data_IF_004547534459
#
_entry.id   IF_004547534459
#
_cell.length_a   1.000
_cell.length_b   1.000
_cell.length_c   1.000
_cell.angle_alpha   90.00
_cell.angle_beta   90.00
_cell.angle_gamma   90.00
#
_symmetry.space_group_name_H-M   'P 1'
#
loop_
_entity.id
_entity.type
_entity.pdbx_description
1 polymer ?
#
# COMPACT_ATOMS: atom_id res chain seq x y z
N UNK A 1 -29.87 -23.10 -3.56
CA UNK A 1 -28.87 -24.02 -3.91
C UNK A 1 -27.57 -23.66 -5.28
N UNK A 2 -28.07 -23.94 -6.45
CA UNK A 2 -27.56 -23.68 -7.24
C UNK A 2 -26.91 -22.06 -7.47
N UNK A 3 -27.89 -21.32 -7.38
CA UNK A 3 -27.18 -20.15 -7.27
C UNK A 3 -26.45 -19.26 -6.41
N UNK A 4 -27.00 -20.07 -5.50
CA UNK A 4 -25.95 -19.66 -3.78
C UNK A 4 -24.50 -20.07 -4.27
N UNK A 5 -24.35 -21.29 -4.51
CA UNK A 5 -22.45 -21.58 -5.40
C UNK A 5 -21.93 -21.28 -5.98
N UNK A 6 -22.65 -20.71 -7.03
CA UNK A 6 -22.41 -19.47 -8.29
C UNK A 6 -21.78 -18.32 -7.83
N UNK A 7 -23.01 -17.57 -7.02
CA UNK A 7 -22.34 -16.57 -6.08
C UNK A 7 -20.80 -16.55 -5.36
N UNK A 8 -20.61 -17.55 -4.59
CA UNK A 8 -19.75 -18.07 -4.20
C UNK A 8 -18.47 -17.96 -4.64
N UNK A 9 -18.71 -18.72 -5.63
CA UNK A 9 -17.60 -18.86 -6.76
C UNK A 9 -17.04 -17.48 -7.14
N UNK A 10 -18.25 -16.77 -7.51
CA UNK A 10 -17.30 -15.24 -8.05
C UNK A 10 -17.02 -14.49 -7.26
N UNK A 11 -17.17 -14.35 -5.68
CA UNK A 11 -17.26 -13.88 -4.32
C UNK A 11 -15.69 -13.97 -4.27
N UNK A 12 -15.48 -15.48 -4.47
CA UNK A 12 -14.26 -15.91 -3.97
C UNK A 12 -13.42 -15.02 -4.48
N UNK A 13 -13.65 -14.92 -6.38
CA UNK A 13 -12.92 -14.35 -7.50
C UNK A 13 -12.51 -12.73 -7.32
N UNK A 14 -13.88 -12.36 -6.64
CA UNK A 14 -13.87 -10.86 -6.66
C UNK A 14 -13.06 -10.82 -5.29
N UNK A 15 -13.11 -11.71 -3.97
CA UNK A 15 -12.04 -11.13 -2.92
C UNK A 15 -10.84 -11.62 -3.23
N UNK A 16 -10.12 -12.95 -4.12
CA UNK A 16 -9.05 -12.81 -4.88
C UNK A 16 -8.39 -11.85 -5.49
N UNK A 17 -9.24 -11.09 -6.04
CA UNK A 17 -8.91 -9.94 -6.96
C UNK A 17 -8.48 -8.59 -6.29
N UNK A 18 -9.65 -8.22 -5.06
CA UNK A 18 -9.41 -7.16 -4.33
C UNK A 18 -8.08 -7.22 -3.49
N UNK A 19 -7.69 -8.95 -3.17
CA UNK A 19 -6.54 -8.38 -2.18
C UNK A 19 -4.84 -8.31 -3.22
N UNK A 20 -5.37 -9.00 -4.84
CA UNK A 20 -3.79 -8.47 -5.49
C UNK A 20 -4.14 -7.80 -5.72
N UNK A 21 -5.27 -6.10 -6.01
CA UNK A 21 -5.19 -4.82 -5.70
C UNK A 21 -4.37 -4.31 -4.83
N UNK A 22 -4.50 -4.88 -3.19
CA UNK A 22 -3.86 -3.97 -2.45
C UNK A 22 -1.99 -4.86 -2.92
N UNK A 23 -1.60 -6.10 -2.99
CA UNK A 23 -0.33 -6.41 -2.95
C UNK A 23 -0.21 -5.99 -4.18
N UNK A 24 -0.58 -5.40 -5.30
CA UNK A 24 0.07 -4.48 -6.42
C UNK A 24 0.14 -3.15 -5.69
N UNK A 25 -0.43 -2.34 -5.17
CA UNK A 25 -0.37 -0.83 -4.76
C UNK A 25 1.12 -1.15 -4.02
N UNK A 26 1.17 -1.97 -2.92
CA UNK A 26 2.55 -2.29 -2.24
C UNK A 26 3.62 -3.07 -3.07
N UNK A 27 3.74 -3.38 -4.16
CA UNK A 27 4.49 -3.96 -5.20
C UNK A 27 5.04 -2.85 -5.76
N UNK A 28 4.36 -1.84 -6.24
CA UNK A 28 4.58 -0.66 -7.22
C UNK A 28 5.34 0.44 -6.12
N UNK A 29 4.79 0.99 -5.03
CA UNK A 29 5.17 1.81 -3.81
C UNK A 29 6.96 1.56 -3.42
N UNK A 30 7.32 -0.05 -3.73
CA UNK A 30 8.50 -0.61 -3.44
C UNK A 30 8.96 0.04 -4.25
N UNK A 31 8.58 -0.52 -5.66
CA UNK A 31 9.35 -0.13 -7.22
C UNK A 31 9.69 1.12 -6.81
N UNK A 32 8.88 2.33 -6.52
CA UNK A 32 9.24 3.65 -6.30
C UNK A 32 10.19 3.78 -5.52
N UNK A 33 10.02 3.30 -4.37
CA UNK A 33 11.31 3.76 -3.02
C UNK A 33 12.82 3.11 -3.73
N UNK A 34 12.61 2.07 -4.61
CA UNK A 34 13.83 1.56 -5.19
C UNK A 34 14.82 2.85 -5.83
N UNK A 35 14.02 3.44 -6.64
CA UNK A 35 14.29 4.38 -7.21
C UNK A 35 14.77 5.96 -6.73
N UNK A 36 14.07 6.17 -5.31
CA UNK A 36 14.15 7.04 -4.50
C UNK A 36 15.19 7.42 -3.91
N UNK A 37 15.49 5.51 -3.78
CA UNK A 37 16.98 5.32 -3.15
C UNK A 37 17.99 5.41 -3.47
N UNK A 38 18.05 5.18 -5.00
CA UNK A 38 19.16 5.97 -5.89
C UNK A 38 19.79 7.52 -6.22
N UNK A 39 18.55 7.86 -5.78
CA UNK A 39 18.42 9.28 -6.46
C UNK A 39 19.51 9.60 -5.21
N UNK A 40 18.73 9.64 -4.40
CA UNK A 40 18.78 10.46 -2.89
C UNK A 40 20.56 9.66 -2.33
N UNK A 41 20.98 8.83 -3.09
CA UNK A 41 22.02 7.71 -2.22
C UNK A 41 22.99 8.64 -3.48
N UNK A 42 23.16 9.15 -4.00
CA UNK A 42 23.65 9.93 -5.33
C UNK A 42 23.82 11.39 -4.98
N UNK A 43 22.60 12.26 -4.39
CA UNK A 43 22.78 13.15 -4.04
C UNK A 43 23.26 13.40 -2.49
N UNK A 44 23.60 12.24 -1.49
CA UNK A 44 23.98 12.19 -0.19
C UNK A 44 25.70 11.94 -0.50
N UNK A 45 26.36 11.40 -1.53
CA UNK A 45 27.60 11.30 -1.64
C UNK A 45 28.30 11.96 -2.18
N UNK A 46 27.18 13.07 -2.83
CA UNK A 46 28.05 14.31 -3.67
C UNK A 46 27.20 15.92 -2.77
N UNK A 47 27.08 15.58 -1.57
CA UNK A 47 26.22 16.35 -1.24
C UNK A 47 27.24 17.59 -0.92
N UNK A 48 28.35 17.57 -0.38
CA UNK A 48 29.40 18.63 -0.11
C UNK A 48 29.65 19.29 -1.39
N UNK A 49 30.07 18.48 -2.82
CA UNK A 49 30.28 19.47 -3.68
C UNK A 49 28.77 20.33 -4.51
N UNK A 50 28.01 19.83 -4.30
CA UNK A 50 26.41 19.78 -4.41
C UNK A 50 26.18 21.52 -4.18
N UNK A 51 26.75 21.43 -2.63
CA UNK A 51 26.27 22.44 -1.98
C UNK A 51 27.28 23.40 -2.16
N UNK A 52 28.45 23.43 -2.39
CA UNK A 52 29.44 24.47 -2.95
C UNK A 52 29.47 25.61 -3.87
N UNK A 53 28.24 24.84 -4.65
CA UNK A 53 28.62 25.21 -6.30
C UNK A 53 27.58 26.77 -6.57
N UNK A 54 26.87 26.88 -5.92
CA UNK A 54 25.67 28.13 -5.70
C UNK A 54 24.94 28.32 -4.49
N UNK A 55 23.97 29.66 -4.51
CA UNK A 55 23.21 29.49 -3.77
C UNK A 55 21.50 29.03 -4.19
N UNK A 56 21.73 28.79 -5.85
CA UNK A 56 21.04 27.86 -6.32
C UNK A 56 20.41 26.49 -6.25
N UNK A 57 21.97 25.66 -6.44
CA UNK A 57 21.94 24.27 -5.92
C UNK A 57 21.50 24.25 -4.13
N UNK A 58 21.62 25.31 -3.85
CA UNK A 58 21.38 25.19 -1.70
C UNK A 58 19.65 24.81 -2.25
N UNK A 59 19.07 25.89 -2.80
CA UNK A 59 17.74 25.80 -2.78
C UNK A 59 17.28 24.40 -3.28
N UNK A 60 18.07 23.75 -4.68
CA UNK A 60 17.44 23.06 -4.93
C UNK A 60 17.42 21.94 -4.01
N UNK A 61 18.80 21.56 -3.23
CA UNK A 61 18.92 20.52 -2.28
C UNK A 61 17.83 20.38 -1.15
N UNK A 62 17.79 21.50 -1.08
CA UNK A 62 16.70 21.64 0.66
C UNK A 62 15.44 21.17 -0.23
N UNK A 63 14.80 21.71 -1.44
CA UNK A 63 13.65 21.55 -1.88
C UNK A 63 13.53 19.73 -2.25
N UNK A 64 14.41 19.03 -2.45
CA UNK A 64 15.19 17.88 -2.76
C UNK A 64 14.89 17.01 -1.12
N UNK A 65 15.53 17.52 -0.24
CA UNK A 65 15.34 16.33 1.12
C UNK A 65 14.03 16.67 1.62
N UNK A 66 13.03 17.83 1.06
CA UNK A 66 11.46 18.01 1.82
C UNK A 66 10.57 17.56 0.73
N UNK A 67 10.81 16.99 -0.78
CA UNK A 67 10.18 16.43 -0.86
C UNK A 67 10.73 14.68 -1.03
N UNK A 68 11.45 14.56 -0.50
CA UNK A 68 11.81 13.20 -0.05
C UNK A 68 11.24 12.68 1.12
N UNK A 69 10.89 13.72 2.29
CA UNK A 69 10.19 13.74 3.48
C UNK A 69 8.82 13.18 3.04
N UNK A 70 8.49 13.84 2.16
CA UNK A 70 7.09 13.78 1.64
C UNK A 70 6.62 12.65 0.95
N UNK A 71 7.69 12.09 0.13
CA UNK A 71 7.33 10.71 -0.74
C UNK A 71 7.58 9.38 0.25
N UNK A 72 8.35 9.75 1.57
CA UNK A 72 8.55 8.71 2.34
C UNK A 72 6.86 8.91 3.58
N UNK A 73 6.48 10.02 3.61
CA UNK A 73 5.10 9.88 4.44
C UNK A 73 4.02 9.23 3.69
N UNK A 74 4.30 9.08 2.04
CA UNK A 74 3.29 8.37 1.21
C UNK A 74 3.37 7.12 0.98
N UNK A 75 4.31 6.66 1.29
CA UNK A 75 5.25 5.26 1.38
C UNK A 75 4.82 4.74 2.38
N UNK A 76 4.87 5.34 3.60
CA UNK A 76 4.55 4.61 5.14
C UNK A 76 2.70 4.53 4.82
N UNK A 77 2.43 5.23 4.31
CA UNK A 77 0.76 5.17 4.57
C UNK A 77 0.12 4.54 3.85
N UNK A 78 1.08 4.06 2.12
CA UNK A 78 0.76 2.75 1.67
C UNK A 78 1.00 1.56 1.79
N UNK A 79 2.07 1.43 2.70
CA UNK A 79 2.73 -0.08 3.03
C UNK A 79 1.91 -0.44 4.88
N UNK A 80 1.60 0.52 5.32
CA UNK A 80 1.39 0.31 6.57
C UNK A 80 -0.08 -0.52 6.79
N UNK A 81 -0.57 -1.92 7.76
CA UNK A 81 -1.24 -2.23 8.12
C UNK A 81 -2.97 -1.46 8.13
N UNK A 82 -3.55 -1.40 7.78
CA UNK A 82 -5.15 -0.54 8.14
C UNK A 82 -5.40 -1.74 8.34
N UNK A 83 -6.30 -1.35 9.68
CA UNK A 83 -7.56 -1.97 9.93
C UNK A 83 -8.48 -0.87 9.91
N UNK A 84 -9.99 -1.21 9.42
CA UNK A 84 -11.05 -0.69 10.04
C UNK A 84 -11.49 -1.06 11.19
N UNK A 85 -11.90 -0.03 11.89
CA UNK A 85 -11.93 -0.63 13.28
C UNK A 85 -13.46 -0.12 13.68
N UNK A 86 -13.88 -0.03 12.18
CA UNK A 86 -15.55 0.78 12.31
C UNK A 86 -16.46 -0.27 11.41
N UNK A 87 -15.95 -1.69 11.66
CA UNK A 87 -16.15 -2.21 10.24
C UNK A 87 -17.63 -2.36 11.23
N UNK A 88 -18.53 -2.96 10.39
CA UNK A 88 -20.42 -3.59 11.35
C UNK A 88 -19.60 -4.93 10.80
N UNK A 89 -19.09 -5.60 11.74
CA UNK A 89 -19.11 -7.35 11.95
C UNK A 89 -20.04 -7.76 12.23
N UNK A 90 -20.41 -8.83 10.76
CA UNK A 90 -21.79 -9.36 11.00
C UNK A 90 -21.31 -10.78 11.39
N UNK A 91 -21.23 -11.06 12.79
CA UNK A 91 -21.14 -12.67 13.55
C UNK A 91 -19.69 -12.90 13.15
N UNK A 92 -19.57 -13.96 13.41
CA UNK A 92 -18.16 -14.64 13.62
C UNK A 92 -17.14 -14.96 12.03
N UNK A 93 -16.88 -14.36 11.17
CA UNK A 93 -15.78 -14.25 10.29
C UNK A 93 -15.22 -15.61 10.05
N UNK A 94 -15.15 -16.04 9.43
CA UNK A 94 -14.57 -17.04 9.02
C UNK A 94 -13.01 -17.77 8.44
N UNK A 95 -13.53 -16.33 7.16
CA UNK A 95 -12.52 -16.29 6.21
C UNK A 95 -11.16 -14.85 6.85
N UNK A 96 -11.88 -14.03 7.96
CA UNK A 96 -10.98 -13.05 8.07
C UNK A 96 -9.70 -13.80 9.03
N UNK A 97 -8.25 -13.50 8.82
CA UNK A 97 -7.47 -14.29 9.75
C UNK A 97 -7.13 -14.04 10.96
N UNK A 98 -7.83 -13.01 11.62
CA UNK A 98 -7.52 -12.14 12.99
C UNK A 98 -8.66 -12.46 13.62
N UNK A 99 -9.68 -13.40 13.23
CA UNK A 99 -11.03 -13.57 13.81
C UNK A 99 -10.59 -15.43 13.81
N UNK A 100 -10.28 -15.98 12.74
CA UNK A 100 -9.58 -17.06 12.96
C UNK A 100 -8.44 -17.33 13.99
N UNK A 101 -7.64 -16.56 14.25
CA UNK A 101 -6.19 -16.22 15.46
C UNK A 101 -6.85 -16.42 16.76
N UNK A 102 -8.22 -15.98 17.02
CA UNK A 102 -8.51 -15.59 18.34
C UNK A 102 -9.31 -16.75 18.67
N UNK A 103 -9.40 -17.74 17.66
CA UNK A 103 -10.44 -18.94 18.39
C UNK A 103 -9.27 -19.68 19.31
N UNK A 104 -9.98 -20.54 20.49
CA UNK A 104 -8.92 -20.98 21.09
C UNK A 104 -8.23 -22.27 20.82
N UNK A 105 -8.75 -23.00 20.30
CA UNK A 105 -8.70 -24.30 19.38
C UNK A 105 -8.95 -24.35 18.34
N UNK A 106 -8.70 -25.76 17.25
CA UNK A 106 -8.63 -25.76 15.67
C UNK A 106 -10.31 -26.77 15.71
N UNK A 107 -10.68 -27.45 16.95
CA UNK A 107 -11.97 -28.02 16.91
C UNK A 107 -13.15 -26.80 16.52
N UNK A 108 -12.60 -25.65 16.79
CA UNK A 108 -13.57 -24.55 17.21
C UNK A 108 -13.97 -24.29 16.43
N UNK A 109 -12.89 -23.68 15.39
CA UNK A 109 -13.02 -23.77 13.69
C UNK A 109 -13.69 -24.36 13.01
N UNK A 110 -13.22 -25.80 13.12
CA UNK A 110 -13.33 -27.10 12.14
C UNK A 110 -15.17 -26.44 12.37
N UNK A 111 -15.44 -26.33 13.66
CA UNK A 111 -17.09 -26.83 13.82
C UNK A 111 -18.02 -25.72 13.54
N UNK A 112 -17.05 -24.33 13.60
CA UNK A 112 -17.54 -22.93 13.41
C UNK A 112 -17.91 -23.23 11.53
N UNK A 113 -16.88 -23.63 11.25
CA UNK A 113 -17.04 -23.59 9.71
C UNK A 113 -17.78 -24.32 9.12
N UNK A 114 -17.87 -25.92 9.66
CA UNK A 114 -19.19 -27.41 9.23
C UNK A 114 -20.56 -26.57 9.38
N UNK A 115 -20.53 -25.67 10.51
CA UNK A 115 -21.89 -25.40 10.92
C UNK A 115 -22.30 -24.11 10.25
N UNK A 116 -21.57 -23.37 9.58
CA UNK A 116 -22.14 -22.14 8.69
C UNK A 116 -22.93 -22.31 7.67
N UNK A 117 -24.06 -21.59 7.35
CA UNK A 117 -25.07 -22.04 5.92
C UNK A 117 -24.01 -21.34 4.72
N UNK A 118 -23.86 -21.67 3.64
CA UNK A 118 -23.61 -21.29 2.19
C UNK A 118 -23.68 -19.71 2.43
N UNK A 119 -25.20 -19.04 3.11
CA UNK A 119 -25.95 -18.14 2.74
C UNK A 119 -24.64 -17.01 3.61
N UNK A 120 -24.15 -17.22 5.21
CA UNK A 120 -23.77 -17.00 5.98
C UNK A 120 -22.50 -16.80 5.45
N UNK A 121 -21.79 -17.96 4.70
CA UNK A 121 -20.15 -17.64 4.03
C UNK A 121 -20.16 -16.57 2.89
N UNK A 122 -21.41 -16.73 2.11
CA UNK A 122 -21.29 -15.37 1.49
C UNK A 122 -21.46 -14.00 1.66
N UNK A 123 -21.86 -13.89 2.58
CA UNK A 123 -22.35 -12.48 3.50
C UNK A 123 -20.85 -12.03 3.53
N UNK A 124 -19.88 -13.13 4.55
CA UNK A 124 -18.73 -12.99 5.03
C UNK A 124 -17.82 -12.65 4.06
N UNK A 125 -17.83 -13.79 3.07
CA UNK A 125 -16.97 -13.06 1.88
C UNK A 125 -17.44 -11.41 1.02
N UNK A 126 -18.21 -11.74 1.07
CA UNK A 126 -18.98 -10.10 0.57
C UNK A 126 -18.39 -8.59 1.38
N UNK A 127 -18.53 -8.99 2.88
CA UNK A 127 -17.93 -8.39 4.12
C UNK A 127 -16.19 -8.14 3.58
N UNK A 128 -15.60 -8.93 3.27
CA UNK A 128 -14.30 -8.72 3.30
C UNK A 128 -13.64 -8.76 1.97
N UNK A 129 -14.99 -8.79 0.96
CA UNK A 129 -14.39 -8.22 -0.41
C UNK A 129 -14.40 -6.57 -0.12
N UNK A 130 -15.62 -6.12 0.12
CA UNK A 130 -16.03 -4.61 0.67
C UNK A 130 -14.36 -3.76 1.86
N UNK A 131 -14.44 -4.58 2.81
CA UNK A 131 -13.62 -3.75 3.50
C UNK A 131 -12.02 -3.76 2.91
N UNK A 132 -11.64 -5.16 1.81
CA UNK A 132 -10.62 -5.15 1.77
C UNK A 132 -10.49 -4.08 0.09
N UNK A 133 -11.38 -3.92 -0.60
CA UNK A 133 -11.47 -2.49 -1.39
C UNK A 133 -11.53 -1.23 -0.75
N UNK A 134 -11.77 -0.76 0.46
CA UNK A 134 -11.66 -0.08 0.91
C UNK A 134 -10.44 0.20 1.13
N UNK A 135 -9.70 -0.94 1.62
CA UNK A 135 -8.23 -0.63 1.89
C UNK A 135 -7.44 -0.23 0.91
N UNK A 136 -7.57 -1.08 -0.53
CA UNK A 136 -7.01 -1.14 -1.52
C UNK A 136 -7.31 0.27 -2.31
N UNK A 137 -8.07 1.05 -2.15
CA UNK A 137 -8.85 2.11 -2.78
C UNK A 137 -7.57 3.68 -1.64
N UNK A 138 -7.57 3.00 -0.38
CA UNK A 138 -7.16 4.27 0.19
C UNK A 138 -5.10 4.61 0.08
N UNK A 139 -4.94 2.48 -0.19
CA UNK A 139 -3.60 2.16 -0.83
C UNK A 139 -3.46 3.09 -2.37
N UNK A 140 -4.20 2.98 -2.95
CA UNK A 140 -3.68 3.50 -4.42
C UNK A 140 -3.75 5.19 -4.35
N UNK A 141 -4.67 5.49 -3.67
CA UNK A 141 -4.50 7.38 -3.15
C UNK A 141 -3.36 7.88 -2.87
N UNK A 142 -2.68 6.95 -1.47
CA UNK A 142 -1.62 7.37 -1.36
C UNK A 142 -0.06 6.98 -2.38
N UNK A 143 -0.51 5.84 -3.47
CA UNK A 143 0.54 5.58 -4.13
C UNK A 143 0.40 6.89 -5.39
N UNK A 144 -0.58 7.17 -5.75
CA UNK A 144 -0.50 8.33 -7.03
C UNK A 144 -0.32 9.82 -5.86
N UNK A 145 -0.19 10.14 -4.67
CA UNK A 145 0.59 11.25 -4.08
C UNK A 145 1.99 10.85 -3.98
N UNK A 146 2.38 9.63 -3.72
CA UNK A 146 3.62 9.66 -3.95
C UNK A 146 4.57 8.99 -4.87
N UNK A 147 3.52 8.73 -5.79
CA UNK A 147 4.29 8.84 -7.42
C UNK A 147 4.43 9.85 -8.19
N UNK A 148 3.23 11.35 -7.85
CA UNK A 148 3.88 12.07 -8.30
C UNK A 148 4.43 13.51 -7.82
N UNK A 149 4.92 13.58 -5.86
CA UNK A 149 5.88 13.85 -5.29
C UNK A 149 7.23 12.94 -5.80
N UNK A 150 7.58 11.45 -5.63
CA UNK A 150 8.73 11.33 -6.55
C UNK A 150 9.28 11.86 -7.94
N UNK A 151 7.99 11.98 -9.04
CA UNK A 151 8.15 12.64 -10.18
C UNK A 151 8.91 14.03 -10.28
N UNK A 152 8.42 14.75 -9.25
CA UNK A 152 8.81 15.97 -8.92
C UNK A 152 11.01 16.09 -8.09
N UNK A 153 10.85 14.99 -7.42
CA UNK A 153 11.72 14.67 -6.89
C UNK A 153 13.11 14.06 -8.25
N UNK A 154 12.44 13.28 -8.56
CA UNK A 154 13.29 13.16 -9.55
C UNK A 154 13.84 14.12 -10.80
N UNK A 155 12.87 15.51 -10.86
CA UNK A 155 13.17 16.29 -11.53
C UNK A 155 14.18 17.48 -10.69
N UNK A 156 13.74 17.66 -9.67
CA UNK A 156 15.10 18.23 -8.84
C UNK A 156 16.37 17.70 -8.81
N UNK A 157 16.72 16.22 -9.26
CA UNK A 157 17.60 15.28 -9.10
C UNK A 157 18.20 14.98 -10.63
N UNK A 158 17.64 15.76 -11.22
CA UNK A 158 18.08 16.07 -13.11
C UNK A 158 18.41 17.16 -12.91
N UNK A 159 18.36 18.39 -12.23
CA UNK A 159 18.97 19.99 -12.15
C UNK A 159 20.13 19.53 -11.46
N UNK A 160 20.23 18.87 -10.46
CA UNK A 160 21.56 19.03 -9.34
C UNK A 160 22.05 17.83 -10.29
N UNK A 161 22.10 17.05 -11.23
CA UNK A 161 22.90 16.34 -12.01
C UNK A 161 23.90 17.29 -13.18
N UNK A 162 22.70 18.25 -13.77
CA UNK A 162 23.19 19.12 -14.31
C UNK A 162 23.98 20.07 -14.00
N UNK A 163 23.54 20.63 -13.09
CA UNK A 163 24.81 21.46 -12.37
C UNK A 163 25.95 21.63 -12.09
N UNK A 164 26.05 20.56 -11.37
CA UNK A 164 27.53 18.91 -11.59
C UNK A 164 28.47 19.25 -12.35
N UNK A 165 27.57 18.78 -13.87
CA UNK A 165 28.03 18.68 -15.50
C UNK A 165 29.01 19.58 -15.54
N UNK A 166 28.74 21.03 -15.41
CA UNK A 166 29.06 22.64 -15.66
C UNK A 166 30.34 23.29 -15.00
N UNK A 167 30.51 22.45 -13.53
CA UNK A 167 32.02 22.69 -12.77
C UNK A 167 32.85 21.76 -13.22
#
# INVERSE_FOLDING_TARGET
MVDTFRKTDIALKLYESTQNLIRFADTKINSLSVINGIATSFVITNFQQLYQISIFSKIILFMFFMTFIVFVYFLLNTILPRKNENSDVIGNQLVFFAHISKRNNVKDFISDFNSTSSEDFLDDLLQQIYESAKIATVKFINYKKGMITLQFQVFLFFILLGLKSFE
#
